data_IF_085885468203
#
_entry.id   IF_085885468203
#
_cell.length_a   1.000
_cell.length_b   1.000
_cell.length_c   1.000
_cell.angle_alpha   90.00
_cell.angle_beta   90.00
_cell.angle_gamma   90.00
#
_symmetry.space_group_name_H-M   'P 1'
#
loop_
_entity.id
_entity.type
_entity.pdbx_description
1 polymer ?
#
# COMPACT_ATOMS: atom_id res chain seq x y z
N UNK A 1 74.87 24.15 23.26
CA UNK A 1 74.74 23.60 21.68
C UNK A 1 74.01 22.40 21.85
N UNK A 2 72.68 22.08 21.72
CA UNK A 2 71.93 20.87 21.16
C UNK A 2 70.70 21.29 21.27
N UNK A 3 70.29 21.44 20.18
CA UNK A 3 68.25 21.70 20.24
C UNK A 3 67.57 20.81 20.39
N UNK A 4 66.13 20.98 21.55
CA UNK A 4 65.42 20.08 21.82
C UNK A 4 64.14 20.02 20.62
N UNK A 5 64.05 18.78 20.51
CA UNK A 5 63.21 18.46 19.29
C UNK A 5 61.91 17.95 20.35
N UNK A 6 60.55 18.89 20.90
CA UNK A 6 59.41 18.64 21.22
C UNK A 6 58.78 18.42 19.95
N UNK A 7 58.36 16.88 20.00
CA UNK A 7 57.15 16.57 19.00
C UNK A 7 55.85 16.17 19.13
N UNK A 8 55.09 18.11 19.19
CA UNK A 8 53.75 18.27 19.74
C UNK A 8 52.88 17.28 18.46
N UNK A 9 52.41 15.94 18.62
CA UNK A 9 51.23 16.06 18.18
C UNK A 9 49.78 15.98 17.80
N UNK A 10 49.66 16.86 17.59
CA UNK A 10 48.12 17.58 17.53
C UNK A 10 47.33 16.34 16.80
N UNK A 11 46.76 15.96 17.93
CA UNK A 11 45.34 14.87 17.82
C UNK A 11 44.61 15.79 17.22
N UNK A 12 43.72 16.20 15.73
CA UNK A 12 42.58 17.02 15.23
C UNK A 12 41.57 15.22 15.29
N UNK A 13 40.98 15.16 16.61
CA UNK A 13 39.62 14.38 16.63
C UNK A 13 38.55 15.78 15.81
N UNK A 14 38.76 15.61 15.26
CA UNK A 14 37.26 15.82 13.78
C UNK A 14 36.03 14.68 14.35
N UNK A 15 35.63 15.64 15.26
CA UNK A 15 34.00 15.22 15.38
C UNK A 15 33.28 15.41 14.20
N UNK A 16 33.51 14.43 13.51
CA UNK A 16 31.99 13.92 12.39
C UNK A 16 31.02 13.33 13.02
N UNK A 17 30.12 14.59 13.72
CA UNK A 17 28.73 14.56 14.24
C UNK A 17 27.83 13.56 12.61
N UNK A 18 27.97 12.34 12.76
CA UNK A 18 27.22 11.54 11.68
C UNK A 18 25.71 11.90 12.55
N UNK A 19 25.33 12.92 11.37
CA UNK A 19 23.73 13.07 11.51
C UNK A 19 23.10 11.89 10.88
N UNK A 20 23.61 10.39 11.79
CA UNK A 20 22.18 9.27 11.39
C UNK A 20 21.29 10.38 11.29
N UNK A 21 20.81 10.07 10.69
CA UNK A 21 19.06 10.68 10.50
C UNK A 21 18.30 9.87 11.42
N UNK A 22 17.62 10.26 12.64
CA UNK A 22 17.36 9.01 13.16
C UNK A 22 15.76 8.78 12.42
N UNK A 23 16.19 7.65 11.41
CA UNK A 23 14.55 6.89 11.69
C UNK A 23 13.72 6.84 12.68
N UNK A 24 12.91 7.16 13.00
CA UNK A 24 12.03 7.29 13.71
C UNK A 24 11.76 6.00 14.47
N UNK A 25 12.67 4.96 14.79
CA UNK A 25 12.76 3.49 15.16
C UNK A 25 11.47 3.24 16.12
N UNK A 26 10.74 4.32 16.57
CA UNK A 26 9.60 4.28 17.49
C UNK A 26 8.27 3.54 16.95
N UNK A 27 8.17 2.31 17.69
CA UNK A 27 6.92 1.33 16.66
C UNK A 27 5.72 2.40 16.65
N UNK A 28 4.86 1.80 15.00
CA UNK A 28 4.39 2.90 14.95
C UNK A 28 3.21 1.96 15.84
N UNK A 29 1.91 2.82 15.90
CA UNK A 29 1.04 2.43 16.84
C UNK A 29 0.45 1.32 16.24
N UNK A 30 -0.47 0.25 16.36
CA UNK A 30 -1.67 -0.79 15.63
C UNK A 30 -2.34 0.19 15.38
N UNK A 31 -2.32 0.79 15.00
CA UNK A 31 -3.23 2.10 14.26
C UNK A 31 -3.68 2.06 12.52
N UNK A 32 -4.48 1.50 12.28
CA UNK A 32 -5.07 1.67 10.95
C UNK A 32 -6.00 2.85 10.78
N UNK A 33 -6.49 3.53 9.65
CA UNK A 33 -6.74 4.44 9.68
C UNK A 33 -7.53 4.40 8.15
N UNK A 34 -9.01 3.99 8.26
CA UNK A 34 -9.90 3.95 6.86
C UNK A 34 -9.95 5.05 6.84
N UNK A 35 -9.72 5.47 5.43
CA UNK A 35 -9.86 7.08 4.94
C UNK A 35 -11.98 7.04 4.96
N UNK A 36 -12.37 8.04 5.14
CA UNK A 36 -13.78 8.55 5.06
C UNK A 36 -13.89 9.75 4.28
N UNK A 37 -13.01 10.80 4.62
CA UNK A 37 -12.66 11.68 4.55
C UNK A 37 -12.67 12.29 3.02
N UNK A 38 -12.31 11.35 1.74
CA UNK A 38 -12.49 11.36 0.37
C UNK A 38 -14.10 10.39 0.02
N UNK A 39 -14.59 10.06 1.05
CA UNK A 39 -15.89 9.50 0.54
C UNK A 39 -15.93 8.17 -0.22
N UNK A 40 -15.37 7.37 0.41
CA UNK A 40 -15.71 6.41 -0.21
C UNK A 40 -17.04 5.61 -1.14
N UNK A 41 -17.15 4.98 -2.21
CA UNK A 41 -18.18 5.01 -2.89
C UNK A 41 -19.11 4.10 -2.23
N UNK A 42 -18.58 3.08 -1.78
CA UNK A 42 -19.23 2.16 -0.89
C UNK A 42 -19.16 2.62 0.46
N UNK A 43 -19.85 2.46 1.43
CA UNK A 43 -20.41 2.48 2.89
C UNK A 43 -19.98 0.90 3.70
N UNK A 44 -20.30 -0.25 2.80
CA UNK A 44 -20.17 -1.48 3.02
C UNK A 44 -18.94 -2.38 3.78
N UNK A 45 -18.02 -1.70 4.71
CA UNK A 45 -16.87 -2.57 4.61
C UNK A 45 -16.59 -2.41 6.31
N UNK A 46 -17.81 -3.09 7.32
CA UNK A 46 -17.78 -3.65 8.28
C UNK A 46 -16.78 -4.54 8.56
N UNK A 47 -17.13 -5.81 7.41
CA UNK A 47 -16.43 -7.20 7.77
C UNK A 47 -14.53 -7.04 7.39
N UNK A 48 -14.50 -5.76 6.40
CA UNK A 48 -13.13 -5.62 6.55
C UNK A 48 -12.12 -4.79 7.39
N UNK A 49 -13.32 -3.91 8.41
CA UNK A 49 -12.42 -3.38 9.76
C UNK A 49 -12.90 -4.37 10.56
N UNK A 50 -13.60 -5.19 10.79
CA UNK A 50 -13.19 -6.68 11.45
C UNK A 50 -12.35 -7.18 11.45
N UNK A 51 -11.64 -7.80 10.16
CA UNK A 51 -10.46 -8.27 10.09
C UNK A 51 -9.22 -7.95 10.33
N UNK A 52 -9.25 -6.24 9.91
CA UNK A 52 -8.30 -5.60 11.08
C UNK A 52 -8.44 -6.05 12.65
N UNK A 53 -9.50 -5.55 12.96
CA UNK A 53 -9.42 -5.61 14.55
C UNK A 53 -9.09 -6.71 14.96
N UNK A 54 -9.45 -8.29 14.34
CA UNK A 54 -9.27 -8.91 14.84
C UNK A 54 -8.34 -9.73 14.13
N UNK A 55 -7.20 -9.12 13.78
CA UNK A 55 -5.39 -9.13 13.76
C UNK A 55 -4.97 -8.13 14.70
N UNK A 56 -5.59 -7.56 15.71
CA UNK A 56 -5.08 -6.49 16.64
C UNK A 56 -4.98 -5.42 16.34
N UNK A 57 -5.55 -4.96 15.15
CA UNK A 57 -5.49 -3.40 15.12
C UNK A 57 -6.63 -2.17 15.53
N UNK A 58 -6.62 -1.11 16.01
CA UNK A 58 -7.72 0.03 16.25
C UNK A 58 -7.41 0.24 14.55
N UNK A 59 -9.00 0.44 14.47
CA UNK A 59 -9.27 0.72 13.06
C UNK A 59 -9.96 2.23 13.64
N UNK A 60 -9.28 3.16 12.62
CA UNK A 60 -9.97 4.61 13.20
C UNK A 60 -10.58 4.91 11.61
N UNK A 61 -12.08 5.92 11.62
CA UNK A 61 -12.12 6.41 10.27
C UNK A 61 -11.83 7.71 10.46
N UNK A 62 -11.32 8.01 9.15
CA UNK A 62 -10.06 9.53 9.61
C UNK A 62 -10.00 10.22 8.04
N UNK A 63 -8.81 10.62 8.22
CA UNK A 63 -8.52 11.23 6.98
C UNK A 63 -6.78 11.48 7.08
N UNK A 64 -6.28 12.06 6.15
CA UNK A 64 -5.11 12.40 6.57
C UNK A 64 -4.25 13.11 7.43
N UNK A 65 -5.33 13.74 8.21
CA UNK A 65 -4.69 14.32 9.56
C UNK A 65 -4.57 13.80 10.75
N UNK A 66 -4.60 11.99 10.41
CA UNK A 66 -4.90 11.26 11.08
C UNK A 66 -3.59 10.56 11.27
N UNK A 67 -2.77 10.65 10.59
CA UNK A 67 -1.69 9.55 10.30
C UNK A 67 -0.58 9.44 10.68
N UNK A 68 -0.54 10.60 11.53
CA UNK A 68 0.81 10.40 12.81
C UNK A 68 0.37 9.00 13.45
N UNK A 69 1.46 8.22 13.71
CA UNK A 69 1.78 7.50 14.23
C UNK A 69 0.77 6.12 13.93
N UNK A 70 0.58 6.29 12.72
CA UNK A 70 -0.66 5.23 12.42
C UNK A 70 0.01 3.83 11.39
N UNK A 71 0.25 2.86 11.37
CA UNK A 71 0.64 1.69 10.63
C UNK A 71 0.03 1.61 8.97
N UNK A 72 -0.97 1.97 8.94
CA UNK A 72 -1.72 1.94 7.40
C UNK A 72 -2.36 2.84 7.28
N UNK A 73 -2.70 3.49 5.93
CA UNK A 73 -4.00 3.85 5.47
C UNK A 73 -5.03 3.33 4.26
N UNK A 74 -5.98 3.20 4.69
CA UNK A 74 -6.84 2.55 3.32
C UNK A 74 -7.70 3.86 3.35
N UNK A 75 -7.47 3.64 1.44
CA UNK A 75 -8.14 4.37 0.63
C UNK A 75 -9.12 3.57 -0.51
N UNK A 76 -10.41 3.39 -0.05
CA UNK A 76 -10.96 2.51 -0.63
C UNK A 76 -12.28 3.04 -1.57
N UNK A 77 -12.24 3.00 -2.66
CA UNK A 77 -12.79 3.95 -3.61
C UNK A 77 -13.16 5.30 -3.55
N UNK A 78 -12.23 5.93 -3.48
CA UNK A 78 -12.27 7.86 -2.71
C UNK A 78 -13.14 8.10 -4.08
N UNK A 79 -14.02 8.84 -3.48
CA UNK A 79 -15.21 9.58 -4.35
C UNK A 79 -14.40 10.97 -5.15
N UNK A 80 -13.68 11.58 -4.21
CA UNK A 80 -12.97 12.84 -4.31
C UNK A 80 -11.42 13.02 -4.46
N UNK A 81 -10.76 14.04 -5.16
CA UNK A 81 -9.29 14.60 -5.30
C UNK A 81 -8.86 14.30 -4.37
N UNK A 82 -7.58 13.11 -4.19
CA UNK A 82 -6.70 12.96 -2.60
C UNK A 82 -6.04 14.20 -3.33
N UNK A 83 -5.41 14.57 -1.84
CA UNK A 83 -4.36 15.20 -1.86
C UNK A 83 -2.80 14.33 -1.61
N UNK A 84 -1.64 14.49 -2.59
CA UNK A 84 -0.58 13.34 -2.54
C UNK A 84 0.31 13.48 -1.71
N UNK A 85 0.50 14.79 -0.86
CA UNK A 85 1.73 14.90 -0.22
C UNK A 85 1.97 14.45 1.15
N UNK A 86 0.87 14.05 1.93
CA UNK A 86 0.68 14.11 3.06
C UNK A 86 1.08 12.88 3.11
N UNK A 87 0.39 11.64 2.15
CA UNK A 87 0.16 10.19 2.23
C UNK A 87 1.31 10.00 1.43
N UNK A 88 2.10 10.67 0.75
CA UNK A 88 3.70 10.10 -0.08
C UNK A 88 4.45 10.32 1.42
N UNK A 89 4.17 11.82 2.09
CA UNK A 89 5.13 11.53 3.46
C UNK A 89 5.03 10.80 4.15
N UNK A 90 3.64 9.86 4.72
CA UNK A 90 3.33 9.11 5.44
C UNK A 90 4.19 7.41 4.80
N UNK A 91 4.02 7.24 3.99
CA UNK A 91 4.64 6.34 3.02
C UNK A 91 5.97 6.47 3.11
N UNK A 92 6.95 7.28 2.36
CA UNK A 92 7.77 7.45 2.62
C UNK A 92 8.35 7.20 3.69
N UNK A 93 7.71 7.75 5.17
CA UNK A 93 8.50 7.30 6.68
C UNK A 93 8.10 5.75 6.76
N UNK A 94 7.91 5.03 6.41
CA UNK A 94 7.54 3.72 6.59
C UNK A 94 6.02 3.21 6.42
N UNK A 95 5.19 4.07 6.29
CA UNK A 95 3.53 3.57 6.46
C UNK A 95 3.14 2.62 5.43
N UNK A 96 2.11 2.07 5.39
CA UNK A 96 1.83 1.13 4.47
C UNK A 96 0.47 1.75 3.98
N UNK A 97 0.32 1.92 2.51
CA UNK A 97 -0.99 2.20 1.94
C UNK A 97 -1.36 1.79 1.41
N UNK A 98 -2.85 1.07 1.07
CA UNK A 98 -3.80 0.33 0.22
C UNK A 98 -4.84 1.15 -0.10
N UNK A 99 -4.53 0.60 -1.76
CA UNK A 99 -5.77 1.74 -2.18
C UNK A 99 -6.58 0.35 -3.33
N UNK A 100 -7.65 0.70 -3.07
CA UNK A 100 -8.55 -0.02 -4.26
C UNK A 100 -9.05 1.31 -5.27
N UNK A 101 -9.29 0.48 -6.71
CA UNK A 101 -9.73 1.96 -7.41
C UNK A 101 -11.28 1.33 -7.84
N UNK A 102 -12.63 2.39 -7.93
CA UNK A 102 -13.88 2.00 -8.26
C UNK A 102 -13.89 2.90 -9.84
N UNK A 103 -13.61 4.00 -9.87
CA UNK A 103 -13.92 4.91 -10.85
C UNK A 103 -12.39 5.01 -11.87
N UNK A 104 -12.44 5.24 -12.82
CA UNK A 104 -10.86 6.09 -13.38
C UNK A 104 -10.14 6.84 -12.61
N UNK A 105 -9.07 6.43 -12.51
CA UNK A 105 -8.26 6.87 -11.39
C UNK A 105 -7.87 8.47 -11.52
N UNK A 106 -8.60 9.40 -11.96
CA UNK A 106 -8.27 11.02 -12.27
C UNK A 106 -8.37 11.51 -10.95
N UNK A 107 -9.18 10.71 -10.08
CA UNK A 107 -8.97 11.48 -8.64
C UNK A 107 -7.66 11.08 -7.75
N UNK A 108 -6.82 10.03 -8.48
CA UNK A 108 -5.87 9.70 -7.58
C UNK A 108 -4.63 8.99 -8.51
N UNK A 109 -4.81 10.16 -9.60
CA UNK A 109 -3.37 9.85 -10.52
C UNK A 109 -2.39 10.58 -10.36
N UNK A 110 -2.50 12.03 -9.25
CA UNK A 110 -0.94 12.63 -9.38
C UNK A 110 -0.60 11.42 -8.10
N UNK A 111 -1.64 10.70 -7.23
CA UNK A 111 -0.72 10.18 -6.22
C UNK A 111 -0.31 8.81 -6.58
N UNK A 112 -1.19 8.45 -7.50
CA UNK A 112 -0.68 7.14 -8.23
C UNK A 112 0.81 7.28 -9.61
N UNK A 113 1.11 8.88 -10.02
CA UNK A 113 2.31 8.93 -10.39
C UNK A 113 3.33 8.82 -9.78
N UNK A 114 3.56 9.76 -8.52
CA UNK A 114 4.08 10.26 -7.29
C UNK A 114 4.34 8.54 -6.91
N UNK A 115 3.82 7.46 -6.91
CA UNK A 115 4.27 5.98 -6.72
C UNK A 115 4.69 5.42 -7.89
N UNK A 116 4.75 5.73 -9.35
CA UNK A 116 5.48 5.14 -9.85
C UNK A 116 4.13 3.97 -10.30
N UNK A 117 2.98 3.87 -10.03
CA UNK A 117 1.72 3.25 -10.92
C UNK A 117 0.98 3.78 -11.50
N UNK A 118 1.14 3.02 -12.46
CA UNK A 118 -0.22 3.22 -13.62
C UNK A 118 -1.33 2.19 -13.44
N UNK A 119 -2.94 2.67 -14.05
CA UNK A 119 -3.98 2.23 -13.87
C UNK A 119 -4.62 2.42 -15.63
N UNK A 120 -5.13 1.25 -15.76
CA UNK A 120 -6.10 1.69 -16.98
C UNK A 120 -7.07 2.44 -17.04
N UNK A 121 -6.94 3.13 -17.69
CA UNK A 121 -8.71 4.34 -17.73
C UNK A 121 -10.19 3.79 -17.58
N UNK A 122 -10.08 2.36 -18.34
CA UNK A 122 -11.04 1.75 -18.51
C UNK A 122 -10.63 0.66 -17.84
N UNK A 123 -12.24 -0.16 -17.36
CA UNK A 123 -12.05 -1.42 -16.50
C UNK A 123 -12.26 -2.58 -17.35
N UNK A 124 -11.63 -3.78 -16.79
CA UNK A 124 -11.91 -4.85 -17.58
C UNK A 124 -13.42 -5.16 -18.16
N UNK A 125 -13.85 -5.36 -19.37
CA UNK A 125 -14.54 -5.34 -19.83
C UNK A 125 -15.75 -6.39 -19.41
N UNK A 126 -15.55 -7.35 -18.52
CA UNK A 126 -16.43 -8.46 -18.02
C UNK A 126 -16.60 -7.98 -15.93
N UNK A 127 -17.62 -8.34 -16.02
CA UNK A 127 -18.49 -7.19 -14.67
C UNK A 127 -17.41 -8.73 -13.67
N UNK A 128 -17.05 -9.94 -13.33
CA UNK A 128 -16.48 -10.62 -12.88
C UNK A 128 -14.93 -10.84 -13.06
N UNK A 129 -13.85 -10.69 -12.41
CA UNK A 129 -12.82 -10.84 -13.27
C UNK A 129 -12.14 -12.40 -11.61
N UNK A 130 -11.88 -13.12 -12.21
CA UNK A 130 -10.67 -13.98 -11.45
C UNK A 130 -9.24 -13.38 -11.77
N UNK A 131 -8.59 -13.49 -10.38
CA UNK A 131 -7.22 -13.01 -9.91
C UNK A 131 -6.67 -14.19 -9.83
N UNK A 132 -5.11 -14.44 -10.06
CA UNK A 132 -4.29 -15.55 -9.55
C UNK A 132 -3.21 -15.03 -8.84
N UNK A 133 -2.54 -15.19 -8.01
CA UNK A 133 -1.01 -14.87 -7.71
C UNK A 133 -0.02 -15.06 -9.07
N UNK A 134 1.29 -13.99 -9.32
CA UNK A 134 1.51 -14.06 -10.72
C UNK A 134 3.52 -14.51 -9.74
N UNK A 135 3.29 -13.83 -8.64
CA UNK A 135 4.88 -14.46 -8.12
C UNK A 135 4.54 -14.84 -6.51
N UNK A 136 5.25 -15.52 -5.61
CA UNK A 136 5.41 -16.14 -4.49
C UNK A 136 5.45 -14.54 -4.21
N UNK A 137 4.74 -14.21 -3.10
CA UNK A 137 4.34 -12.73 -2.17
C UNK A 137 3.92 -13.10 -0.43
N UNK A 138 4.56 -12.32 0.35
CA UNK A 138 3.59 -12.87 1.38
C UNK A 138 2.51 -12.33 1.45
N UNK A 139 1.43 -11.43 0.93
CA UNK A 139 0.31 -10.77 0.54
C UNK A 139 -0.74 -11.87 -0.52
N UNK A 140 0.04 -12.98 -0.87
CA UNK A 140 -0.27 -13.86 -1.66
C UNK A 140 0.06 -15.45 -1.24
N UNK A 141 0.50 -15.28 -0.13
CA UNK A 141 0.54 -16.82 0.49
C UNK A 141 -0.63 -17.08 1.19
N UNK A 142 -0.81 -18.65 -0.24
CA UNK A 142 -1.99 -19.46 0.26
C UNK A 142 -3.33 -19.19 -0.36
N UNK A 143 -2.96 -17.95 -1.46
CA UNK A 143 -4.41 -17.67 -1.66
C UNK A 143 -4.12 -18.60 -3.07
N UNK A 144 -5.13 -18.89 -3.57
CA UNK A 144 -5.26 -19.58 -4.92
C UNK A 144 -6.25 -19.30 -6.00
N UNK A 145 -7.29 -18.25 -5.62
CA UNK A 145 -7.85 -16.94 -6.15
C UNK A 145 -8.49 -16.25 -5.75
N UNK A 146 -8.42 -14.79 -6.17
CA UNK A 146 -9.48 -14.05 -5.65
C UNK A 146 -9.93 -13.51 -6.98
N UNK A 147 -11.67 -12.70 -6.52
CA UNK A 147 -12.43 -12.47 -7.20
C UNK A 147 -13.48 -10.77 -6.70
N UNK A 148 -12.65 -10.23 -7.99
CA UNK A 148 -13.10 -8.37 -8.73
C UNK A 148 -14.32 -8.70 -9.05
N UNK A 149 -15.13 -7.36 -8.94
CA UNK A 149 -16.25 -7.06 -9.42
C UNK A 149 -16.01 -5.45 -10.26
N UNK A 150 -15.62 -5.19 -11.54
CA UNK A 150 -15.36 -4.12 -12.07
C UNK A 150 -14.18 -3.51 -11.83
N UNK A 151 -12.86 -4.02 -12.27
CA UNK A 151 -11.74 -4.04 -12.11
C UNK A 151 -11.06 -3.59 -12.88
N UNK A 152 -10.06 -2.81 -12.75
CA UNK A 152 -9.30 -2.37 -13.65
C UNK A 152 -8.17 -2.56 -13.37
N UNK A 153 -7.36 -2.64 -14.26
CA UNK A 153 -5.91 -3.11 -14.35
C UNK A 153 -4.60 -2.38 -13.85
N UNK A 154 -3.73 -2.52 -13.23
CA UNK A 154 -2.88 -1.66 -12.38
C UNK A 154 -1.29 -2.33 -12.33
N UNK A 155 -0.18 -1.84 -12.77
CA UNK A 155 0.65 -2.07 -12.82
C UNK A 155 1.86 -2.50 -11.67
N UNK A 156 2.58 -2.78 -11.84
CA UNK A 156 3.67 -3.95 -10.90
C UNK A 156 3.00 -4.84 -10.07
N UNK A 157 2.58 -6.03 -11.05
CA UNK A 157 1.02 -6.73 -10.66
C UNK A 157 1.66 -8.24 -9.71
N UNK A 158 1.44 -8.32 -8.23
CA UNK A 158 1.44 -9.62 -7.86
C UNK A 158 0.50 -10.55 -8.36
N UNK A 159 -0.81 -10.23 -8.63
CA UNK A 159 -1.95 -10.83 -8.93
C UNK A 159 -2.50 -10.12 -10.41
N UNK A 160 -2.52 -11.66 -11.18
CA UNK A 160 -2.86 -10.96 -12.55
C UNK A 160 -4.38 -11.65 -12.80
N UNK A 161 -5.00 -11.49 -13.90
CA UNK A 161 -6.05 -12.01 -14.65
C UNK A 161 -5.91 -13.05 -15.05
N UNK A 162 -6.47 -14.27 -14.44
CA UNK A 162 -6.66 -15.90 -14.70
C UNK A 162 -7.62 -15.57 -16.18
N UNK A 163 -6.44 -15.40 -17.28
CA UNK A 163 -7.16 -15.65 -18.59
C UNK A 163 -7.29 -17.35 -19.00
N UNK A 164 -8.16 -17.95 -19.51
CA UNK A 164 -8.11 -19.00 -20.70
C UNK A 164 -7.16 -19.38 -21.76
N UNK A 165 -7.04 -17.93 -22.38
CA UNK A 165 -6.50 -18.04 -23.48
C UNK A 165 -5.33 -16.49 -23.36
N UNK A 166 -4.07 -17.25 -23.29
CA UNK A 166 -2.85 -16.32 -22.97
C UNK A 166 -2.68 -14.66 -24.29
N UNK A 167 -3.12 -13.66 -24.37
CA UNK A 167 -3.37 -12.59 -24.99
C UNK A 167 -2.14 -12.03 -24.12
N UNK A 168 -1.03 -12.03 -24.76
CA UNK A 168 0.20 -11.43 -24.86
C UNK A 168 0.08 -10.03 -25.89
N UNK A 169 -0.64 -9.23 -25.24
CA UNK A 169 -0.86 -7.97 -26.16
C UNK A 169 -1.12 -6.79 -24.66
N UNK A 170 -0.19 -5.86 -23.89
CA UNK A 170 -0.02 -4.93 -23.36
C UNK A 170 1.53 -5.12 -23.59
N UNK A 171 1.73 -3.71 -24.02
CA UNK A 171 3.74 -3.11 -23.55
C UNK A 171 3.93 -3.12 -22.05
N UNK A 172 2.95 -3.67 -21.57
CA UNK A 172 3.23 -3.19 -19.90
C UNK A 172 3.11 -4.53 -18.96
N UNK A 173 3.43 -5.16 -17.79
CA UNK A 173 2.95 -6.10 -17.55
C UNK A 173 2.01 -5.24 -16.31
N UNK A 174 0.61 -6.05 -16.48
CA UNK A 174 -0.26 -5.43 -15.84
C UNK A 174 -0.99 -6.95 -15.21
N UNK A 175 -1.64 -6.10 -14.31
CA UNK A 175 -2.63 -7.30 -13.58
C UNK A 175 -3.51 -6.73 -12.67
N UNK A 176 -4.27 -7.23 -11.48
CA UNK A 176 -5.56 -6.58 -11.02
C UNK A 176 -5.05 -6.10 -9.70
N UNK A 177 -4.26 -6.73 -8.67
CA UNK A 177 -3.53 -6.15 -7.75
C UNK A 177 -1.69 -5.72 -8.21
N UNK A 178 -1.54 -4.70 -7.60
CA UNK A 178 0.19 -4.03 -7.71
C UNK A 178 0.39 -4.08 -6.21
N UNK A 179 1.80 -4.01 -6.09
CA UNK A 179 3.22 -4.06 -5.31
C UNK A 179 4.04 -3.17 -5.46
N UNK A 180 4.49 -2.06 -4.93
CA UNK A 180 5.90 -1.18 -4.20
C UNK A 180 6.11 -1.20 -3.71
N UNK A 181 7.42 -0.56 -3.01
CA UNK A 181 8.37 0.12 -2.03
C UNK A 181 8.26 1.17 -2.57
N UNK A 182 7.85 2.49 -1.34
CA UNK A 182 8.33 3.73 -1.78
C UNK A 182 9.05 4.44 -0.70
N UNK A 183 10.22 4.50 -0.70
CA UNK A 183 10.92 4.83 0.51
C UNK A 183 10.88 3.90 1.62
N UNK A 184 11.07 3.96 2.74
CA UNK A 184 10.63 3.24 3.65
C UNK A 184 9.34 2.05 3.72
N UNK A 185 7.98 2.80 3.21
CA UNK A 185 7.12 2.12 2.90
C UNK A 185 6.34 1.01 1.65
N UNK A 186 5.12 0.83 1.89
CA UNK A 186 4.85 0.13 0.82
C UNK A 186 3.59 0.56 -0.07
N UNK A 187 3.18 0.48 -0.53
CA UNK A 187 1.83 0.95 -1.88
C UNK A 187 1.69 -0.31 -2.23
N UNK A 188 0.04 -0.72 -1.99
CA UNK A 188 -0.69 -1.80 -2.76
C UNK A 188 -1.99 -1.19 -3.61
N UNK A 189 -2.02 -1.86 -4.43
CA UNK A 189 -3.09 -1.19 -5.23
C UNK A 189 -3.73 -2.43 -6.04
N UNK A 190 -4.90 -2.37 -5.66
CA UNK A 190 -5.91 -3.02 -5.87
C UNK A 190 -7.37 -2.22 -6.87
N UNK A 191 -7.32 -2.87 -7.95
CA UNK A 191 -7.73 -2.24 -9.29
C UNK A 191 -9.65 -2.81 -8.99
N UNK A 192 -10.24 -2.81 -7.61
CA UNK A 192 -11.61 -3.06 -7.40
C UNK A 192 -11.79 -2.55 -5.60
N UNK A 193 -12.63 -1.90 -5.42
CA UNK A 193 -13.51 -2.07 -3.96
C UNK A 193 -13.98 -2.39 -4.03
N UNK A 194 -15.20 -2.99 -4.76
CA UNK A 194 -16.32 -3.58 -4.15
C UNK A 194 -16.07 -5.37 -4.20
N UNK A 195 -14.96 -5.77 -4.22
CA UNK A 195 -14.14 -7.25 -3.78
C UNK A 195 -14.16 -6.74 -2.39
N UNK A 196 -13.84 -6.11 -1.33
CA UNK A 196 -13.41 -5.76 -0.74
C UNK A 196 -14.94 -5.33 0.79
N UNK A 197 -16.07 -5.11 -0.31
CA UNK A 197 -17.23 -4.97 0.57
C UNK A 197 -17.84 -6.27 1.03
N UNK A 198 -18.23 -5.82 2.28
CA UNK A 198 -19.47 -6.38 3.01
C UNK A 198 -19.88 -7.68 2.18
N UNK A 199 -20.35 -7.73 0.94
CA UNK A 199 -21.19 -9.19 0.06
C UNK A 199 -20.21 -9.33 -0.37
N UNK A 200 -18.90 -8.79 -0.69
CA UNK A 200 -17.87 -9.91 -1.45
C UNK A 200 -16.94 -10.21 -1.11
N UNK A 201 -16.18 -9.81 0.32
CA UNK A 201 -15.14 -9.99 0.73
C UNK A 201 -14.97 -11.71 1.57
N UNK A 202 -16.33 -12.41 1.07
CA UNK A 202 -16.31 -13.85 1.28
C UNK A 202 -16.40 -14.31 0.03
N UNK A 203 -15.95 -13.64 -1.09
CA UNK A 203 -16.36 -14.65 -2.49
C UNK A 203 -14.95 -15.26 -3.00
N UNK A 204 -14.15 -16.43 -3.15
CA UNK A 204 -12.86 -17.11 -2.92
C UNK A 204 -11.81 -16.72 -2.20
N UNK A 205 -10.62 -16.33 -2.13
CA UNK A 205 -9.86 -16.13 -0.78
C UNK A 205 -9.71 -14.20 -0.60
N UNK A 206 -10.77 -13.41 -0.89
CA UNK A 206 -10.56 -12.17 -0.81
C UNK A 206 -10.15 -12.17 0.37
N UNK A 207 -10.98 -12.83 1.37
CA UNK A 207 -11.00 -11.90 3.16
C UNK A 207 -9.35 -12.91 3.57
N UNK A 208 -8.77 -13.58 2.95
CA UNK A 208 -7.60 -14.26 2.86
C UNK A 208 -6.84 -13.64 2.46
N UNK A 209 -6.71 -12.51 1.53
CA UNK A 209 -5.88 -11.82 0.77
C UNK A 209 -5.96 -10.45 1.93
N UNK A 210 -7.05 -9.63 2.39
CA UNK A 210 -6.70 -8.74 3.58
C UNK A 210 -6.04 -9.07 4.90
N UNK A 211 -6.48 -10.46 5.19
CA UNK A 211 -5.87 -11.17 6.59
C UNK A 211 -4.16 -11.20 6.45
N UNK A 212 -3.78 -11.77 5.05
CA UNK A 212 -2.67 -11.18 4.35
C UNK A 212 -1.66 -9.96 4.42
N UNK A 213 -2.73 -8.60 4.02
CA UNK A 213 -2.36 -7.39 4.43
C UNK A 213 -2.13 -7.15 6.06
N UNK A 214 -3.21 -7.45 6.64
CA UNK A 214 -3.23 -7.43 8.30
C UNK A 214 -1.78 -8.06 8.66
N UNK A 215 -1.15 -9.22 8.67
CA UNK A 215 -0.19 -9.84 8.64
C UNK A 215 0.95 -8.83 8.05
N UNK A 216 0.94 -8.59 6.92
CA UNK A 216 2.19 -7.80 6.54
C UNK A 216 2.12 -6.86 6.96
N UNK A 217 1.41 -5.79 7.76
CA UNK A 217 1.17 -4.52 8.34
C UNK A 217 2.08 -4.88 9.43
N UNK A 218 1.49 -6.13 10.39
CA UNK A 218 1.97 -6.76 11.78
C UNK A 218 3.60 -6.73 11.37
N UNK A 219 3.90 -7.10 10.61
CA UNK A 219 5.51 -7.29 10.26
C UNK A 219 6.23 -6.25 10.25
N UNK A 220 5.58 -5.27 9.56
CA UNK A 220 6.37 -3.93 9.00
C UNK A 220 6.50 -3.11 9.84
N UNK A 221 5.45 -2.96 11.09
CA UNK A 221 4.82 -1.62 11.82
C UNK A 221 6.23 -1.94 13.13
#
# INVERSE_FOLDING_TARGET
>A
MSHIRTVVIVILITSSLVLTGCADDRPRDKVIIFDTAHRPIFSQYSELKKIFRESGFNVVDGGVENLDGASAYLLMGPAHKVDEQEIAKFVENGGILFIAIHIPPSNLENLLEEFGFYVEKEPIKRQIVTGIPLVEHPLTSGIEEITMYGCFRVSNPIIGEKKETMSFSSEKDMGIVGFAKYGEGFIIVAGDDAAFTDQHINSSDNRKFIQNIAHFISDKS
#
